data_IF_882071196134
#
_entry.id   IF_882071196134
#
_cell.length_a   1.000
_cell.length_b   1.000
_cell.length_c   1.000
_cell.angle_alpha   90.00
_cell.angle_beta   90.00
_cell.angle_gamma   90.00
#
_symmetry.space_group_name_H-M   'P 1'
#
loop_
_entity.id
_entity.type
_entity.pdbx_description
1 polymer ?
#
# COMPACT_ATOMS: atom_id res chain seq x y z
N UNK A 1 27.07 2.89 -0.15
CA UNK A 1 26.46 2.20 -1.12
C UNK A 1 25.91 1.46 -0.96
N UNK A 2 24.44 1.59 -0.57
CA UNK A 2 23.32 0.33 -0.35
C UNK A 2 22.11 0.50 -0.56
N UNK A 3 21.06 1.48 -1.47
CA UNK A 3 20.19 1.89 -1.37
C UNK A 3 19.60 1.80 -2.99
N UNK A 4 20.61 1.68 -3.59
CA UNK A 4 19.60 1.94 -5.29
C UNK A 4 18.97 0.57 -6.17
N UNK A 5 19.38 -0.57 -5.13
CA UNK A 5 18.99 -2.46 -5.68
C UNK A 5 17.57 -1.99 -5.43
N UNK A 6 17.04 -1.60 -4.14
CA UNK A 6 15.84 -1.78 -3.92
C UNK A 6 14.42 -1.16 -4.48
N UNK A 7 14.75 0.10 -5.10
CA UNK A 7 13.97 0.53 -6.06
C UNK A 7 13.87 -0.19 -7.39
N UNK A 8 14.53 -0.45 -7.72
CA UNK A 8 14.45 -1.50 -8.87
C UNK A 8 13.88 -2.71 -9.13
N UNK A 9 13.86 -3.21 -7.77
CA UNK A 9 12.95 -4.36 -7.70
C UNK A 9 11.83 -4.17 -7.52
N UNK A 10 10.89 -2.85 -7.11
CA UNK A 10 9.61 -2.86 -6.78
C UNK A 10 9.18 -1.98 -8.51
N UNK A 11 10.25 -1.16 -9.01
CA UNK A 11 9.78 -0.42 -10.08
C UNK A 11 9.33 -1.60 -11.33
N UNK A 12 10.44 -2.83 -11.30
CA UNK A 12 10.10 -3.84 -12.05
C UNK A 12 8.70 -4.99 -11.57
N UNK A 13 8.87 -5.02 -10.31
CA UNK A 13 7.51 -5.41 -9.82
C UNK A 13 6.20 -4.50 -10.56
N UNK A 14 6.18 -3.06 -10.20
CA UNK A 14 5.00 -2.21 -10.88
C UNK A 14 4.50 -2.19 -12.16
N UNK A 15 5.91 -2.09 -12.69
CA UNK A 15 6.04 -2.66 -14.24
C UNK A 15 4.95 -4.21 -15.12
N UNK A 16 5.33 -4.79 -14.34
CA UNK A 16 5.21 -6.06 -14.28
C UNK A 16 3.55 -6.54 -13.67
N UNK A 17 2.91 -5.62 -13.33
CA UNK A 17 1.69 -5.78 -12.57
C UNK A 17 1.39 -4.85 -13.34
N UNK A 18 1.25 -3.26 -13.79
CA UNK A 18 0.98 -2.76 -15.02
C UNK A 18 1.04 -3.93 -16.61
N UNK A 19 1.86 -4.49 -17.23
CA UNK A 19 1.10 -5.45 -17.86
C UNK A 19 1.04 -6.79 -17.81
N UNK A 20 0.65 -7.23 -16.34
CA UNK A 20 -0.04 -8.91 -16.59
C UNK A 20 -1.61 -8.57 -16.08
N UNK A 21 -1.86 -7.36 -14.98
CA UNK A 21 -3.06 -6.78 -13.77
C UNK A 21 -2.88 -9.06 -12.96
N UNK A 22 -2.21 -9.15 -12.76
CA UNK A 22 -1.69 -10.23 -11.61
C UNK A 22 -1.95 -9.80 -10.12
N UNK A 23 -2.86 -10.21 -9.65
CA UNK A 23 -3.50 -10.57 -8.41
C UNK A 23 -2.49 -10.97 -8.08
N UNK A 24 -1.69 -11.67 -7.82
CA UNK A 24 -0.37 -11.91 -7.16
C UNK A 24 0.59 -11.31 -6.58
N UNK A 25 0.93 -10.63 -7.51
CA UNK A 25 1.88 -9.41 -7.93
C UNK A 25 0.90 -7.85 -7.03
N UNK A 26 -0.12 -7.53 -7.49
CA UNK A 26 -1.01 -6.36 -6.90
C UNK A 26 -1.07 -6.97 -4.93
N UNK A 27 -1.07 -8.39 -4.78
CA UNK A 27 -1.06 -8.61 -3.52
C UNK A 27 0.40 -8.64 -2.80
N UNK A 28 1.38 -8.38 -3.56
CA UNK A 28 2.96 -8.24 -3.37
C UNK A 28 3.30 -6.93 -2.72
N UNK A 29 2.79 -5.89 -3.39
CA UNK A 29 2.82 -4.89 -3.86
C UNK A 29 2.06 -3.74 -2.63
N UNK A 30 0.03 -4.50 -2.60
CA UNK A 30 -0.43 -4.04 -0.93
C UNK A 30 0.34 -4.63 -0.02
N UNK A 31 1.20 -5.80 0.03
CA UNK A 31 2.13 -6.49 1.22
C UNK A 31 3.36 -5.54 1.93
N UNK A 32 3.77 -4.87 0.87
CA UNK A 32 4.91 -3.72 0.98
C UNK A 32 4.48 -2.64 1.32
N UNK A 33 3.25 -2.57 1.17
CA UNK A 33 2.73 -0.79 1.72
C UNK A 33 1.80 -0.56 2.63
N UNK A 34 1.60 -2.10 3.23
CA UNK A 34 0.52 -2.24 4.37
C UNK A 34 1.08 -1.62 5.76
N UNK A 35 2.21 -1.37 5.54
CA UNK A 35 3.21 -0.90 6.69
C UNK A 35 2.74 0.53 7.18
N UNK A 36 2.85 1.39 5.76
CA UNK A 36 2.22 2.61 5.96
C UNK A 36 0.48 2.96 6.37
N UNK A 37 -0.58 2.35 6.05
CA UNK A 37 -1.55 2.22 6.61
C UNK A 37 -1.89 2.66 7.88
N UNK A 38 -1.03 1.10 8.56
CA UNK A 38 -0.94 1.24 10.21
C UNK A 38 -0.44 1.89 10.06
N UNK A 39 0.58 2.65 10.11
CA UNK A 39 1.44 3.57 10.76
C UNK A 39 0.71 5.22 11.04
N UNK A 40 -0.15 5.18 9.68
CA UNK A 40 -0.65 6.27 9.30
C UNK A 40 -2.15 6.76 10.76
N UNK A 41 -2.79 4.93 10.81
CA UNK A 41 -3.79 4.99 11.41
C UNK A 41 -3.38 5.11 12.70
N UNK A 42 -2.24 4.60 13.52
CA UNK A 42 -2.22 4.96 14.82
C UNK A 42 -1.30 6.47 15.11
N UNK A 43 -0.65 6.86 14.22
CA UNK A 43 -0.60 8.45 14.45
C UNK A 43 -1.76 9.76 14.22
N UNK A 44 -2.93 9.08 13.46
CA UNK A 44 -4.02 9.33 13.64
C UNK A 44 -5.22 9.07 14.52
N UNK A 45 -4.54 8.56 15.27
CA UNK A 45 -5.68 7.82 16.26
C UNK A 45 -6.50 8.69 17.52
N UNK A 46 -5.87 9.76 17.93
CA UNK A 46 -6.02 10.77 18.60
C UNK A 46 -7.48 11.72 17.43
N UNK A 47 -7.40 11.72 16.50
CA UNK A 47 -8.72 12.11 15.98
C UNK A 47 -10.05 11.37 15.82
N UNK A 48 -10.27 9.99 15.40
CA UNK A 48 -11.16 9.50 14.88
C UNK A 48 -11.60 8.28 16.34
N UNK A 49 -10.81 7.91 17.19
CA UNK A 49 -10.76 7.21 18.38
C UNK A 49 -11.77 7.49 19.01
N UNK A 50 -12.81 8.39 19.24
CA UNK A 50 -14.02 8.74 19.59
C UNK A 50 -15.11 8.28 18.73
N UNK A 51 -15.28 7.99 17.46
CA UNK A 51 -15.56 7.72 16.37
C UNK A 51 -15.75 6.48 15.75
N UNK A 52 -14.30 5.81 15.53
CA UNK A 52 -14.19 4.47 14.79
C UNK A 52 -13.28 3.84 15.72
N UNK A 53 -13.05 2.55 15.64
CA UNK A 53 -11.74 1.50 16.38
C UNK A 53 -10.75 1.66 15.26
N UNK A 54 -9.75 1.58 15.94
CA UNK A 54 -8.20 1.20 15.17
C UNK A 54 -8.47 -0.05 13.61
N UNK A 55 -8.81 -0.84 14.24
CA UNK A 55 -8.78 -1.93 12.80
C UNK A 55 -9.94 -1.63 12.06
N UNK A 56 -11.17 -0.48 12.28
CA UNK A 56 -12.03 -0.17 11.03
C UNK A 56 -11.23 0.62 9.94
N UNK A 57 -10.36 1.37 10.95
CA UNK A 57 -9.53 2.14 10.23
C UNK A 57 -8.57 1.61 9.20
N UNK A 58 -7.82 0.84 9.77
CA UNK A 58 -6.95 -0.12 8.60
C UNK A 58 -7.66 -0.50 7.96
N UNK A 59 -8.89 -1.34 7.95
CA UNK A 59 -9.39 -2.23 7.18
C UNK A 59 -10.10 -1.15 6.19
N UNK A 60 -10.67 -0.42 6.49
CA UNK A 60 -10.84 1.02 5.46
C UNK A 60 -8.93 1.78 4.43
N UNK A 61 -8.30 1.88 5.54
CA UNK A 61 -7.51 2.53 4.43
C UNK A 61 -6.36 1.77 3.97
N UNK A 62 -6.51 0.21 4.04
CA UNK A 62 -6.50 -1.18 3.43
C UNK A 62 -7.26 -0.95 2.00
N UNK A 63 -8.28 -0.96 1.73
CA UNK A 63 -9.08 -0.83 1.01
C UNK A 63 -8.86 0.46 -0.14
N UNK A 64 -8.79 1.51 0.34
CA UNK A 64 -8.27 2.74 -0.35
C UNK A 64 -6.86 2.68 -1.11
N UNK A 65 -6.11 1.84 -0.21
CA UNK A 65 -4.97 1.44 -0.91
C UNK A 65 -4.64 0.62 -1.75
N UNK A 66 -5.57 -0.36 -2.28
CA UNK A 66 -6.19 -1.42 -3.14
C UNK A 66 -6.06 -0.71 -4.15
N UNK A 67 -7.68 0.29 -3.94
CA UNK A 67 -7.59 1.53 -5.46
C UNK A 67 -6.77 2.58 -5.48
N UNK A 68 -5.59 2.74 -5.14
CA UNK A 68 -4.48 3.47 -5.14
C UNK A 68 -3.73 2.82 -6.35
N UNK A 69 -3.64 1.44 -5.29
CA UNK A 69 -2.84 0.20 -6.79
C UNK A 69 -3.35 0.02 -7.87
N UNK A 70 -4.30 -0.14 -7.91
CA UNK A 70 -4.94 -0.26 -9.52
C UNK A 70 -5.06 1.00 -10.16
N UNK A 71 -5.13 1.84 -9.64
CA UNK A 71 -4.78 3.19 -10.53
C UNK A 71 -3.47 3.55 -10.76
N UNK A 72 -3.03 3.40 -10.14
CA UNK A 72 -1.30 3.86 -10.16
C UNK A 72 -0.59 3.99 -11.66
N UNK A 73 0.11 4.90 -12.16
CA UNK A 73 0.53 4.49 -13.22
C UNK A 73 2.56 4.81 -13.11
N UNK A 74 2.92 3.28 -13.49
CA UNK A 74 4.49 3.32 -12.98
C UNK A 74 4.96 4.63 -14.43
N UNK A 75 4.96 5.11 -15.47
CA UNK A 75 5.39 5.17 -16.33
C UNK A 75 5.58 6.40 -16.48
#
# INVERSE_FOLDING_TARGET
MKTAVASSVLDEMWLKYKSTHSLDIRNRILMHYLGIVKCIAIKMNSVYKNKADLEDIINEGVLVLMDCIEKFDPD
#
